data_IF_262744004626
#
_entry.id   IF_262744004626
#
_cell.length_a   1.000
_cell.length_b   1.000
_cell.length_c   1.000
_cell.angle_alpha   90.00
_cell.angle_beta   90.00
_cell.angle_gamma   90.00
#
_symmetry.space_group_name_H-M   'P 1'
#
loop_
_entity.id
_entity.type
_entity.pdbx_description
1 polymer ?
#
# COMPACT_ATOMS: atom_id res chain seq x y z
N UNK A 1 7.39 -23.18 1.26
CA UNK A 1 7.70 -24.40 0.08
C UNK A 1 9.05 -24.40 -0.36
N UNK A 2 9.67 -25.66 -0.76
CA UNK A 2 10.68 -26.20 -0.98
C UNK A 2 11.25 -25.16 -2.76
N UNK A 3 12.14 -25.14 -2.92
CA UNK A 3 12.83 -24.40 -3.97
C UNK A 3 12.95 -25.79 -5.06
N UNK A 4 11.54 -25.71 -5.86
CA UNK A 4 12.37 -26.54 -6.91
C UNK A 4 13.20 -26.28 -7.77
N UNK A 5 13.72 -26.93 -8.39
CA UNK A 5 15.66 -27.07 -8.89
C UNK A 5 14.80 -26.47 -10.23
N UNK A 6 15.38 -25.88 -10.83
CA UNK A 6 15.04 -25.56 -12.35
C UNK A 6 15.34 -26.64 -13.38
N UNK A 7 15.10 -27.29 -13.65
CA UNK A 7 15.54 -28.00 -14.74
C UNK A 7 15.98 -27.54 -16.00
N UNK A 8 17.38 -27.79 -16.49
CA UNK A 8 18.36 -27.17 -17.25
C UNK A 8 17.67 -28.25 -19.01
N UNK A 9 17.00 -27.20 -19.47
CA UNK A 9 16.52 -27.52 -21.09
C UNK A 9 17.97 -27.18 -21.58
N UNK A 10 18.20 -28.19 -22.78
CA UNK A 10 19.53 -28.47 -23.37
C UNK A 10 19.00 -29.17 -25.41
N UNK A 11 19.79 -28.16 -26.15
CA UNK A 11 19.50 -28.80 -27.29
C UNK A 11 18.20 -28.43 -27.87
N UNK A 12 17.74 -27.43 -27.67
CA UNK A 12 16.00 -26.92 -28.01
C UNK A 12 16.63 -26.34 -29.68
N UNK A 13 15.63 -26.70 -30.69
CA UNK A 13 15.85 -26.45 -31.75
C UNK A 13 15.36 -24.73 -32.40
N UNK A 14 15.84 -24.28 -33.56
CA UNK A 14 15.39 -22.67 -33.74
C UNK A 14 13.22 -22.93 -33.45
N UNK A 15 12.85 -23.49 -34.23
CA UNK A 15 11.46 -24.28 -34.26
C UNK A 15 10.55 -24.86 -32.88
N UNK A 16 11.39 -25.08 -31.78
CA UNK A 16 11.40 -25.41 -30.84
C UNK A 16 11.15 -23.73 -29.54
N UNK A 17 11.79 -22.93 -30.27
CA UNK A 17 12.12 -21.95 -29.30
C UNK A 17 10.84 -20.74 -30.08
N UNK A 18 10.79 -20.87 -31.56
CA UNK A 18 10.03 -20.29 -32.19
C UNK A 18 8.17 -20.50 -31.59
N UNK A 19 8.06 -21.59 -31.69
CA UNK A 19 6.77 -22.29 -30.75
C UNK A 19 6.71 -21.69 -29.24
N UNK A 20 8.08 -21.88 -28.91
CA UNK A 20 7.79 -21.79 -27.31
C UNK A 20 7.53 -19.88 -26.95
N UNK A 21 7.92 -19.39 -27.43
CA UNK A 21 7.74 -17.77 -28.06
C UNK A 21 6.68 -17.39 -28.69
N UNK A 22 5.90 -18.02 -29.13
CA UNK A 22 4.53 -18.23 -29.62
C UNK A 22 3.65 -18.47 -28.70
N UNK A 23 3.44 -19.91 -27.90
CA UNK A 23 3.12 -20.21 -26.96
C UNK A 23 3.16 -19.00 -25.48
N UNK A 24 4.20 -18.79 -24.98
CA UNK A 24 4.41 -17.73 -24.30
C UNK A 24 3.65 -16.39 -24.45
N UNK A 25 3.64 -15.94 -25.74
CA UNK A 25 2.83 -14.61 -25.98
C UNK A 25 1.34 -14.70 -25.93
N UNK A 26 0.77 -16.27 -26.47
CA UNK A 26 -0.37 -16.55 -26.13
C UNK A 26 -0.83 -16.17 -25.21
N UNK A 27 -0.15 -17.05 -24.59
CA UNK A 27 -0.43 -17.19 -22.21
C UNK A 27 -0.29 -15.72 -21.71
N UNK A 28 0.64 -14.66 -22.32
CA UNK A 28 0.52 -13.28 -21.52
C UNK A 28 -0.62 -12.62 -22.27
N UNK A 29 -1.05 -12.73 -23.68
CA UNK A 29 -2.04 -12.18 -23.72
C UNK A 29 -3.72 -12.39 -23.21
N UNK A 30 -3.46 -13.82 -23.07
CA UNK A 30 -4.97 -14.52 -22.04
C UNK A 30 -4.21 -14.38 -20.68
N UNK A 31 -3.36 -14.23 -19.87
CA UNK A 31 -3.22 -13.30 -18.75
C UNK A 31 -4.06 -11.85 -18.24
N UNK A 32 -3.29 -11.33 -19.83
CA UNK A 32 -3.98 -10.13 -19.21
C UNK A 32 -5.21 -9.71 -19.62
N UNK A 33 -5.72 -10.34 -20.64
CA UNK A 33 -7.44 -9.95 -21.16
C UNK A 33 -7.78 -10.59 -19.71
N UNK A 34 -7.66 -12.14 -18.93
CA UNK A 34 -8.30 -12.37 -17.95
C UNK A 34 -8.52 -11.68 -16.62
N UNK A 35 -7.13 -10.59 -16.58
CA UNK A 35 -6.82 -9.46 -15.44
C UNK A 35 -7.72 -8.95 -15.79
N UNK A 36 -8.03 -8.33 -17.16
CA UNK A 36 -8.96 -7.15 -16.88
C UNK A 36 -10.26 -6.89 -17.13
N UNK A 37 -10.89 -8.70 -17.38
CA UNK A 37 -11.93 -8.97 -17.39
C UNK A 37 -12.65 -9.26 -15.55
N UNK A 38 -11.54 -9.74 -14.87
CA UNK A 38 -11.57 -9.69 -13.05
C UNK A 38 -11.50 -8.30 -12.59
N UNK A 39 -10.72 -7.50 -13.37
CA UNK A 39 -11.03 -6.22 -12.88
C UNK A 39 -12.58 -5.40 -12.96
N UNK A 40 -13.02 -5.16 -14.24
CA UNK A 40 -14.61 -5.16 -14.47
C UNK A 40 -15.74 -5.75 -13.79
N UNK A 41 -15.46 -7.21 -13.65
CA UNK A 41 -16.26 -8.12 -13.05
C UNK A 41 -15.96 -7.18 -11.04
N UNK A 42 -14.61 -7.41 -10.77
CA UNK A 42 -14.81 -6.44 -9.48
C UNK A 42 -15.67 -5.10 -9.28
N UNK A 43 -15.00 -4.22 -9.95
CA UNK A 43 -15.54 -3.17 -10.41
C UNK A 43 -17.43 -2.84 -10.34
N UNK A 44 -17.75 -3.57 -11.17
CA UNK A 44 -19.12 -4.36 -10.93
C UNK A 44 -20.03 -4.23 -10.01
N UNK A 45 -19.26 -5.78 -9.22
CA UNK A 45 -19.66 -6.03 -7.80
C UNK A 45 -19.49 -5.14 -6.60
N UNK A 46 -18.35 -3.91 -6.92
CA UNK A 46 -18.18 -2.61 -5.80
C UNK A 46 -20.02 -1.99 -6.29
N UNK A 47 -19.74 -1.51 -7.63
CA UNK A 47 -21.06 -0.55 -7.60
C UNK A 47 -22.33 -1.12 -7.19
N UNK A 48 -22.41 -2.10 -7.65
CA UNK A 48 -23.83 -3.13 -7.46
C UNK A 48 -24.24 -3.24 -5.62
N UNK A 49 -22.92 -2.73 -4.76
CA UNK A 49 -23.23 -2.65 -3.94
C UNK A 49 -23.04 -1.57 -2.92
N UNK A 50 -22.80 -0.66 -3.89
CA UNK A 50 -22.30 0.75 -3.19
C UNK A 50 -23.18 1.55 -2.53
N UNK A 51 -24.53 1.36 -3.15
CA UNK A 51 -26.02 2.19 -3.34
C UNK A 51 -25.90 2.05 -1.66
N UNK A 52 -26.60 0.29 -1.26
CA UNK A 52 -27.22 -0.08 -0.59
C UNK A 52 -26.48 -0.43 0.47
N UNK A 53 -24.56 -0.12 0.59
CA UNK A 53 -23.96 0.04 1.46
C UNK A 53 -24.02 1.80 1.87
N UNK A 54 -24.02 2.25 1.51
CA UNK A 54 -24.10 3.88 1.51
C UNK A 54 -25.06 4.37 2.16
N UNK A 55 -26.89 3.70 1.47
CA UNK A 55 -27.95 3.63 2.48
C UNK A 55 -28.05 3.29 3.85
N UNK A 56 -26.97 2.40 4.37
CA UNK A 56 -27.46 1.89 5.79
C UNK A 56 -26.28 1.81 6.22
N UNK A 57 -25.39 2.83 5.57
CA UNK A 57 -24.40 3.66 6.90
C UNK A 57 -24.93 5.04 6.74
N UNK A 58 -26.02 6.08 6.17
CA UNK A 58 -26.58 6.73 6.47
C UNK A 58 -27.34 6.92 7.83
N UNK A 59 -28.68 5.27 7.66
CA UNK A 59 -29.15 5.10 8.55
C UNK A 59 -28.51 4.80 10.14
N UNK A 60 -26.80 4.41 9.74
CA UNK A 60 -26.47 4.03 11.12
C UNK A 60 -25.56 5.14 11.64
N UNK A 61 -25.20 6.02 10.93
CA UNK A 61 -24.53 7.47 11.71
C UNK A 61 -26.30 8.08 12.01
N UNK A 62 -27.26 8.32 11.71
CA UNK A 62 -28.60 8.90 11.95
C UNK A 62 -29.07 8.05 13.40
N UNK A 63 -28.65 6.74 13.37
CA UNK A 63 -29.16 6.14 14.94
C UNK A 63 -28.00 6.61 15.66
N UNK A 64 -26.77 6.33 15.15
CA UNK A 64 -25.41 7.14 15.85
C UNK A 64 -26.11 8.12 17.11
N UNK A 65 -25.79 9.20 16.06
CA UNK A 65 -26.03 10.61 16.23
C UNK A 65 -27.13 10.90 17.84
N UNK A 66 -28.69 10.22 17.40
CA UNK A 66 -29.62 9.82 18.42
C UNK A 66 -29.17 9.12 19.94
N UNK A 67 -28.40 8.05 19.74
CA UNK A 67 -27.97 7.67 20.57
C UNK A 67 -26.77 8.70 21.23
N UNK A 68 -26.24 9.13 20.36
CA UNK A 68 -25.18 9.77 21.20
C UNK A 68 -25.57 11.29 21.72
N UNK A 69 -26.66 11.44 21.73
CA UNK A 69 -27.44 12.67 21.99
C UNK A 69 -27.38 12.54 23.11
N UNK A 70 -28.53 11.58 23.30
CA UNK A 70 -29.57 10.78 24.64
C UNK A 70 -28.07 10.33 25.52
N UNK A 71 -26.94 9.87 25.42
CA UNK A 71 -25.92 9.61 26.27
C UNK A 71 -25.64 10.81 26.73
N UNK A 72 -25.03 11.67 25.81
CA UNK A 72 -24.47 13.41 26.26
C UNK A 72 -25.70 14.09 27.03
N UNK A 73 -26.79 14.44 26.85
CA UNK A 73 -27.86 14.78 27.80
C UNK A 73 -27.74 14.74 28.70
N UNK A 74 -27.88 12.81 28.84
CA UNK A 74 -28.14 12.05 30.33
C UNK A 74 -26.77 11.71 31.25
N UNK A 75 -25.46 12.22 30.45
CA UNK A 75 -24.36 11.78 31.36
C UNK A 75 -23.76 11.98 32.84
N UNK A 76 -24.20 12.61 33.14
CA UNK A 76 -24.20 12.67 34.76
C UNK A 76 -25.23 11.90 35.74
N UNK A 77 -26.29 11.80 34.49
CA UNK A 77 -26.87 10.65 35.64
C UNK A 77 -26.75 9.39 35.36
N UNK A 78 -26.73 8.75 33.64
CA UNK A 78 -26.61 7.43 33.17
C UNK A 78 -25.32 6.76 33.49
N UNK A 79 -23.99 8.07 33.78
CA UNK A 79 -22.41 7.70 33.72
C UNK A 79 -21.85 8.09 34.54
N UNK A 80 -22.47 8.35 35.94
CA UNK A 80 -21.78 8.60 36.88
C UNK A 80 -20.78 7.56 37.33
N UNK A 81 -21.13 6.55 37.73
CA UNK A 81 -20.41 5.79 38.18
C UNK A 81 -19.88 4.52 37.51
N UNK A 82 -20.36 4.26 36.18
CA UNK A 82 -20.02 3.54 35.31
C UNK A 82 -19.88 4.06 33.62
N UNK A 83 -19.00 3.61 32.74
CA UNK A 83 -18.97 4.32 31.04
C UNK A 83 -19.79 3.79 30.44
N UNK A 84 -20.57 2.43 30.71
CA UNK A 84 -21.21 1.92 29.37
C UNK A 84 -22.47 1.86 30.09
N UNK A 85 -23.20 1.64 29.21
CA UNK A 85 -24.73 0.87 29.62
C UNK A 85 -25.01 -0.37 28.33
N UNK A 86 -25.35 -1.33 29.15
CA UNK A 86 -25.97 -2.64 28.10
C UNK A 86 -27.38 -2.65 28.25
N UNK A 87 -28.01 -2.98 26.92
CA UNK A 87 -28.86 -2.51 26.32
C UNK A 87 -29.05 -3.93 25.51
N UNK A 88 -31.01 -4.12 25.24
CA UNK A 88 -31.40 -5.43 24.68
C UNK A 88 -30.48 -6.07 23.43
N UNK A 89 -29.76 -4.58 22.78
CA UNK A 89 -29.23 -4.52 21.25
C UNK A 89 -27.82 -4.35 21.23
N UNK A 90 -27.14 -4.55 22.53
CA UNK A 90 -26.06 -4.53 22.78
C UNK A 90 -25.49 -3.54 23.90
N UNK A 91 -24.23 -2.95 24.26
CA UNK A 91 -23.58 -1.64 24.96
C UNK A 91 -23.43 -0.19 24.03
N UNK A 92 -23.60 0.54 24.78
CA UNK A 92 -23.17 1.75 24.35
C UNK A 92 -22.82 2.68 25.54
N UNK A 93 -21.78 3.38 25.00
CA UNK A 93 -21.32 4.27 26.44
C UNK A 93 -19.98 5.48 25.81
N UNK A 94 -19.47 5.66 26.92
CA UNK A 94 -17.83 6.92 26.84
C UNK A 94 -16.98 6.15 26.88
N UNK A 95 -15.71 5.70 25.96
CA UNK A 95 -14.42 5.06 26.09
C UNK A 95 -13.45 6.16 26.09
N UNK A 96 -12.16 6.04 27.06
CA UNK A 96 -11.45 7.07 26.85
C UNK A 96 -10.44 6.44 26.06
N UNK A 97 -10.19 7.20 24.68
CA UNK A 97 -9.48 6.76 23.99
C UNK A 97 -7.61 7.24 24.15
N UNK A 98 -6.80 6.43 23.76
CA UNK A 98 -5.79 6.44 23.66
C UNK A 98 -5.58 8.11 23.58
N UNK A 99 -4.47 8.59 24.50
CA UNK A 99 -4.36 9.97 24.83
C UNK A 99 -3.69 9.92 23.08
N UNK A 100 -4.16 10.99 22.34
CA UNK A 100 -3.25 11.33 21.05
C UNK A 100 -2.75 13.38 20.85
N UNK A 101 -1.85 13.20 20.48
CA UNK A 101 -1.17 14.54 20.11
C UNK A 101 -2.20 15.22 19.09
N UNK A 102 -2.66 16.63 19.51
CA UNK A 102 -3.30 17.48 18.37
C UNK A 102 -3.30 18.79 18.14
N UNK A 103 -2.35 19.35 17.39
CA UNK A 103 -2.10 20.72 17.51
C UNK A 103 -3.37 21.40 17.81
N UNK A 104 -2.51 22.49 18.59
CA UNK A 104 -3.50 23.79 19.07
C UNK A 104 -3.92 24.60 17.77
N UNK A 105 -4.90 25.40 17.85
CA UNK A 105 -5.09 26.39 16.99
C UNK A 105 -4.33 27.14 16.17
N UNK A 106 -4.28 26.96 15.04
CA UNK A 106 -3.02 28.29 14.21
C UNK A 106 -1.82 26.93 13.74
N UNK A 107 -1.28 26.21 14.97
CA UNK A 107 -0.26 25.27 14.40
C UNK A 107 -0.56 24.13 13.37
N UNK A 108 0.52 23.93 12.79
CA UNK A 108 0.63 23.13 11.12
C UNK A 108 1.73 21.54 12.11
N UNK A 109 1.39 20.66 11.83
CA UNK A 109 2.52 19.57 12.09
C UNK A 109 4.43 20.20 11.88
N UNK A 110 4.26 20.94 10.53
CA UNK A 110 5.46 21.17 10.13
C UNK A 110 6.27 22.22 11.04
N UNK A 111 5.09 23.23 11.62
CA UNK A 111 5.26 24.32 12.31
C UNK A 111 6.03 23.23 13.62
N UNK A 112 4.97 22.74 14.37
CA UNK A 112 5.29 21.74 15.43
C UNK A 112 6.79 20.88 15.13
N UNK A 113 6.84 20.60 14.22
CA UNK A 113 8.28 19.70 14.06
C UNK A 113 9.35 20.49 13.99
N UNK A 114 9.11 21.63 13.03
CA UNK A 114 10.34 22.79 13.45
C UNK A 114 10.75 22.97 14.65
N UNK A 115 9.88 23.28 15.21
CA UNK A 115 9.92 24.02 16.78
C UNK A 115 10.33 22.41 17.98
N UNK A 116 9.61 21.24 17.45
CA UNK A 116 10.47 20.44 18.40
C UNK A 116 11.78 19.73 18.00
N UNK A 117 12.23 20.23 16.66
CA UNK A 117 14.09 20.13 16.29
C UNK A 117 14.79 21.20 16.93
N UNK A 118 14.00 22.23 17.72
CA UNK A 118 15.12 23.21 18.17
C UNK A 118 14.71 22.88 19.64
N UNK A 119 13.67 22.45 20.12
CA UNK A 119 13.36 22.30 21.91
C UNK A 119 13.63 21.55 22.39
N UNK A 120 13.21 20.38 21.48
CA UNK A 120 13.12 18.63 21.87
C UNK A 120 13.30 17.80 21.05
N UNK A 121 14.66 17.73 21.09
CA UNK A 121 15.38 17.32 19.02
C UNK A 121 15.20 15.65 19.90
N UNK A 122 15.26 15.46 21.10
CA UNK A 122 15.48 13.72 21.40
C UNK A 122 13.83 13.29 20.64
N UNK A 123 12.64 14.03 20.58
CA UNK A 123 11.84 13.54 20.03
C UNK A 123 11.80 13.50 18.46
N UNK A 124 12.38 14.36 17.62
CA UNK A 124 12.23 13.88 16.19
C UNK A 124 13.52 13.06 16.15
N UNK A 125 12.61 11.68 15.04
CA UNK A 125 13.49 10.97 14.28
C UNK A 125 13.98 10.97 12.91
N UNK A 126 14.87 10.77 13.06
CA UNK A 126 16.30 10.82 11.95
C UNK A 126 16.01 9.22 11.26
N UNK A 127 15.86 9.03 9.84
CA UNK A 127 16.02 8.19 9.25
C UNK A 127 17.49 8.35 8.55
N UNK A 128 18.17 7.01 8.07
CA UNK A 128 19.33 7.34 7.55
C UNK A 128 18.96 6.15 6.15
N UNK A 129 19.05 6.48 5.12
CA UNK A 129 19.10 5.90 4.00
C UNK A 129 20.44 5.95 3.20
N UNK A 130 20.40 4.79 2.58
CA UNK A 130 21.66 4.68 1.63
C UNK A 130 21.11 5.42 0.72
N UNK A 131 21.75 6.36 -0.02
CA UNK A 131 21.81 6.78 -1.30
C UNK A 131 22.20 5.79 -2.68
N UNK A 132 22.03 4.80 -2.91
CA UNK A 132 21.96 3.36 -3.89
C UNK A 132 22.22 4.44 -5.00
N UNK A 133 21.35 4.97 -5.64
CA UNK A 133 21.51 5.92 -6.82
C UNK A 133 22.60 6.17 -7.30
N UNK A 134 22.76 6.91 -6.12
CA UNK A 134 24.26 8.60 -5.86
C UNK A 134 25.55 7.89 -6.41
N UNK A 135 25.83 6.62 -5.54
CA UNK A 135 26.63 4.87 -5.28
C UNK A 135 26.36 4.93 -6.75
N UNK A 136 25.52 4.75 -7.28
CA UNK A 136 25.78 3.91 -8.67
C UNK A 136 25.88 4.90 -9.82
N UNK A 137 25.78 6.32 -9.71
CA UNK A 137 25.97 7.22 -10.43
C UNK A 137 27.72 7.41 -10.36
N UNK A 138 28.17 7.77 -9.61
CA UNK A 138 29.55 8.25 -9.08
C UNK A 138 30.71 6.35 -9.08
N UNK A 139 29.64 5.45 -9.58
CA UNK A 139 30.76 4.24 -9.57
C UNK A 139 31.83 4.36 -10.61
N UNK A 140 31.83 5.06 -11.11
CA UNK A 140 33.76 5.25 -12.18
C UNK A 140 34.56 6.25 -11.41
N UNK A 141 34.03 7.11 -10.68
CA UNK A 141 34.67 7.93 -10.08
C UNK A 141 35.85 7.51 -8.89
N UNK A 142 37.30 6.99 -9.06
CA UNK A 142 38.57 6.45 -8.64
C UNK A 142 37.97 6.43 -6.92
N UNK A 143 37.77 8.10 -6.55
CA UNK A 143 38.03 7.92 -4.99
C UNK A 143 36.21 7.17 -4.10
N UNK A 144 35.57 7.27 -5.23
CA UNK A 144 34.80 5.91 -5.10
C UNK A 144 34.40 4.63 -5.26
N UNK A 145 35.09 4.45 -6.08
CA UNK A 145 35.30 3.28 -6.71
C UNK A 145 36.57 2.17 -5.53
N UNK A 146 37.33 3.21 -5.04
CA UNK A 146 38.39 2.44 -3.74
C UNK A 146 37.36 1.73 -3.20
N UNK A 147 36.16 2.64 -2.10
CA UNK A 147 35.91 2.79 -1.26
C UNK A 147 34.71 1.51 -1.20
N UNK A 148 34.20 0.73 -2.42
CA UNK A 148 32.99 0.14 -2.56
C UNK A 148 33.25 -1.22 -1.49
N UNK A 149 34.47 -1.43 -1.71
CA UNK A 149 35.27 -3.06 -1.07
C UNK A 149 35.18 -2.89 0.46
N UNK A 150 35.61 -1.38 0.98
CA UNK A 150 35.63 -1.00 2.07
C UNK A 150 34.17 -0.87 3.01
N UNK A 151 32.82 -0.39 2.11
CA UNK A 151 31.76 -0.46 2.50
C UNK A 151 31.04 -1.62 2.31
N UNK A 152 31.42 -3.02 1.82
CA UNK A 152 30.73 -3.83 1.44
C UNK A 152 29.74 -4.14 0.23
N UNK A 153 29.95 -2.82 -0.57
CA UNK A 153 29.13 -2.63 -1.64
C UNK A 153 30.02 -3.10 -3.02
N UNK A 154 29.06 -3.96 -4.06
CA UNK A 154 29.81 -4.04 -4.93
C UNK A 154 29.14 -3.85 -6.54
N UNK A 155 29.54 -3.45 -7.43
CA UNK A 155 28.87 -3.26 -8.39
C UNK A 155 28.51 -4.34 -9.69
N UNK A 156 27.69 -4.77 -8.95
CA UNK A 156 27.32 -6.18 -10.30
C UNK A 156 26.20 -5.09 -11.27
N UNK A 157 26.59 -5.84 -12.38
CA UNK A 157 25.94 -5.25 -14.02
C UNK A 157 26.03 -7.24 -14.45
N UNK A 158 24.88 -7.97 -14.40
CA UNK A 158 24.06 -8.78 -14.68
C UNK A 158 23.56 -8.82 -15.98
N UNK A 159 23.94 -9.37 -17.36
CA UNK A 159 22.74 -9.61 -18.37
C UNK A 159 21.74 -10.96 -17.76
N UNK A 160 20.65 -10.39 -18.08
CA UNK A 160 19.52 -10.91 -17.85
C UNK A 160 18.86 -11.35 -19.10
N UNK A 161 18.58 -12.63 -19.64
CA UNK A 161 17.72 -13.21 -20.41
C UNK A 161 16.16 -12.71 -20.36
N UNK A 162 15.71 -11.99 -21.78
CA UNK A 162 14.03 -10.90 -21.57
C UNK A 162 13.36 -11.75 -22.41
N UNK A 163 11.76 -11.52 -22.26
CA UNK A 163 11.15 -11.86 -23.36
C UNK A 163 9.60 -10.94 -23.21
N UNK A 164 9.99 -10.14 -24.20
CA UNK A 164 8.70 -9.09 -24.50
C UNK A 164 7.83 -9.50 -26.01
N UNK A 165 6.91 -10.09 -25.75
CA UNK A 165 5.33 -10.36 -27.23
C UNK A 165 5.73 -9.30 -27.27
N UNK A 166 5.28 -9.02 -28.62
CA UNK A 166 4.98 -7.98 -28.99
C UNK A 166 3.46 -7.62 -28.87
N UNK A 167 3.06 -6.31 -28.55
CA UNK A 167 1.86 -5.96 -27.86
C UNK A 167 1.21 -5.24 -28.91
N UNK A 168 -0.24 -6.48 -28.99
CA UNK A 168 -0.45 -5.66 -30.53
C UNK A 168 -1.07 -4.39 -30.13
N UNK A 169 -0.48 -3.47 -30.70
CA UNK A 169 -1.36 -1.94 -30.28
C UNK A 169 -3.13 -2.26 -30.56
N UNK A 170 -3.92 -1.80 -29.80
CA UNK A 170 -5.14 -1.60 -30.11
C UNK A 170 -5.47 -0.84 -31.30
N UNK A 171 -5.38 -1.67 -32.36
CA UNK A 171 -5.84 -1.48 -33.50
C UNK A 171 -7.11 0.16 -33.16
N UNK A 172 -6.83 1.27 -33.38
CA UNK A 172 -7.69 2.75 -32.77
C UNK A 172 -8.21 2.17 -34.22
N UNK A 173 -9.44 1.62 -34.41
CA UNK A 173 -10.88 1.90 -35.34
C UNK A 173 -11.07 3.36 -34.92
N UNK A 174 -10.75 4.05 -36.40
CA UNK A 174 -11.06 5.51 -36.24
C UNK A 174 -12.96 5.63 -36.68
#
# INVERSE_FOLDING_TARGET
MARTKKTILSGISREQAEQAFADYAGADARVQHLTSKMDLEMTRIREKYAGQLAELNEVKEKNFDILQSYAMENKDELFAKRKSLESAHGTFGFRTGTPKLKNLRGFTWAAVTNLVKELLPAYIRTSEELAKDRLLADRALPEVAEMFPKIGVQVVQEETFFVEPKKEADAVEA
#
